data_IF_442820399995
#
_entry.id   IF_442820399995
#
_cell.length_a   1.000
_cell.length_b   1.000
_cell.length_c   1.000
_cell.angle_alpha   90.00
_cell.angle_beta   90.00
_cell.angle_gamma   90.00
#
_symmetry.space_group_name_H-M   'P 1'
#
loop_
_entity.id
_entity.type
_entity.pdbx_description
1 polymer ?
#
# COMPACT_ATOMS: atom_id res chain seq x y z
N UNK A 1 -15.76 19.68 78.20
CA UNK A 1 -14.40 18.81 77.76
C UNK A 1 -15.23 17.88 77.14
N UNK A 2 -16.55 17.19 77.55
CA UNK A 2 -17.11 16.04 76.98
C UNK A 2 -17.78 16.23 74.80
N UNK A 3 -18.59 17.79 75.01
CA UNK A 3 -18.23 18.54 73.41
C UNK A 3 -17.80 18.45 72.98
N UNK A 4 -16.05 18.95 73.77
CA UNK A 4 -14.88 18.84 72.67
C UNK A 4 -14.17 17.85 71.72
N UNK A 5 -14.18 16.48 72.89
CA UNK A 5 -14.24 15.71 72.46
C UNK A 5 -15.39 14.44 71.47
N UNK A 6 -16.55 15.30 71.21
CA UNK A 6 -17.36 14.89 69.94
C UNK A 6 -17.06 15.15 69.12
N UNK A 7 -16.70 16.63 69.04
CA UNK A 7 -16.16 17.88 67.87
C UNK A 7 -15.09 17.16 67.15
N UNK A 8 -14.14 17.38 67.62
CA UNK A 8 -12.77 16.44 67.70
C UNK A 8 -12.99 15.09 66.78
N UNK A 9 -14.31 14.14 67.51
CA UNK A 9 -14.02 12.39 66.95
C UNK A 9 -14.82 12.81 65.39
N UNK A 10 -16.07 13.94 65.03
CA UNK A 10 -16.02 13.96 64.23
C UNK A 10 -15.65 14.77 63.13
N UNK A 11 -14.94 15.44 63.02
CA UNK A 11 -13.69 15.87 62.12
C UNK A 11 -12.37 14.67 61.69
N UNK A 12 -12.20 13.73 62.68
CA UNK A 12 -11.82 13.16 62.11
C UNK A 12 -12.06 11.84 61.48
N UNK A 13 -13.50 11.67 61.50
CA UNK A 13 -14.39 10.62 60.79
C UNK A 13 -14.32 11.49 59.94
N UNK A 14 -14.63 12.72 59.52
CA UNK A 14 -15.19 13.73 58.16
C UNK A 14 -13.65 13.65 57.20
N UNK A 15 -12.43 13.65 57.93
CA UNK A 15 -11.70 13.52 56.96
C UNK A 15 -10.97 12.58 56.52
N UNK A 16 -11.21 11.03 57.51
CA UNK A 16 -10.91 9.91 56.87
C UNK A 16 -11.63 9.78 55.79
N UNK A 17 -13.22 10.11 55.67
CA UNK A 17 -14.09 9.74 54.40
C UNK A 17 -13.90 10.18 53.68
N UNK A 18 -13.00 11.78 53.45
CA UNK A 18 -12.71 12.52 52.78
C UNK A 18 -11.57 11.95 51.65
N UNK A 19 -11.09 11.43 52.40
CA UNK A 19 -9.39 10.76 52.46
C UNK A 19 -9.20 9.28 51.77
N UNK A 20 -10.40 8.97 51.98
CA UNK A 20 -11.07 7.12 51.53
C UNK A 20 -11.75 8.15 50.26
N UNK A 21 -12.01 9.03 49.84
CA UNK A 21 -12.98 9.09 48.32
C UNK A 21 -11.93 9.59 47.69
N UNK A 22 -10.80 10.44 48.39
CA UNK A 22 -9.94 11.19 47.06
C UNK A 22 -8.85 9.54 47.06
N UNK A 23 -8.23 8.57 47.91
CA UNK A 23 -7.89 7.11 47.51
C UNK A 23 -9.06 6.52 46.26
N UNK A 24 -9.87 6.25 46.62
CA UNK A 24 -10.86 5.95 45.67
C UNK A 24 -10.64 6.51 44.04
N UNK A 25 -10.86 8.00 44.22
CA UNK A 25 -10.58 8.92 42.83
C UNK A 25 -8.77 8.63 42.51
N UNK A 26 -8.11 8.62 43.27
CA UNK A 26 -6.99 8.08 42.61
C UNK A 26 -6.29 6.61 42.31
N UNK A 27 -6.93 5.95 43.05
CA UNK A 27 -6.93 4.44 42.50
C UNK A 27 -7.45 3.96 41.00
N UNK A 28 -8.43 4.60 40.72
CA UNK A 28 -9.49 4.56 39.41
C UNK A 28 -8.71 4.78 38.01
N UNK A 29 -7.32 5.48 38.53
CA UNK A 29 -6.78 5.74 37.29
C UNK A 29 -5.12 4.69 37.05
N UNK A 30 -5.61 4.24 37.61
CA UNK A 30 -3.93 3.04 37.65
C UNK A 30 -4.48 1.87 37.14
N UNK A 31 -5.56 1.87 36.16
CA UNK A 31 -5.38 0.50 35.92
C UNK A 31 -4.39 0.42 34.43
N UNK A 32 -3.07 0.07 34.55
CA UNK A 32 -2.14 0.14 32.98
C UNK A 32 -2.50 -0.46 32.24
N UNK A 33 -2.33 0.53 31.29
CA UNK A 33 -2.27 -0.20 29.50
C UNK A 33 -1.88 -0.68 29.70
N UNK A 34 -2.13 -2.18 29.40
CA UNK A 34 -1.52 -3.72 29.15
C UNK A 34 -1.42 -3.45 27.73
N UNK A 35 -0.43 -2.73 27.16
CA UNK A 35 0.30 -3.15 25.60
C UNK A 35 -0.58 -4.06 25.25
N UNK A 36 -1.83 -4.06 24.96
CA UNK A 36 -2.87 -4.83 23.78
C UNK A 36 -2.17 -4.31 22.33
N UNK A 37 -1.18 -4.51 22.23
CA UNK A 37 -0.68 -4.56 20.76
C UNK A 37 -1.84 -5.00 20.04
N UNK A 38 -2.99 -4.02 19.72
CA UNK A 38 -4.37 -4.39 19.03
C UNK A 38 -3.37 -4.74 17.24
N UNK A 39 -3.28 -6.25 17.15
CA UNK A 39 -2.71 -6.84 16.45
C UNK A 39 -3.68 -6.82 15.24
N UNK A 40 -4.39 -5.67 14.63
CA UNK A 40 -5.46 -5.43 13.94
C UNK A 40 -5.04 -6.51 12.99
N UNK A 41 -6.19 -7.92 12.90
CA UNK A 41 -6.36 -8.86 12.23
C UNK A 41 -6.02 -8.34 10.82
N UNK A 42 -4.82 -9.01 10.05
CA UNK A 42 -5.03 -8.53 8.68
C UNK A 42 -5.74 -9.35 8.21
N UNK A 43 -6.90 -8.25 7.65
CA UNK A 43 -7.82 -9.14 7.23
C UNK A 43 -8.25 -8.15 5.59
N UNK A 44 -7.03 -9.06 4.70
CA UNK A 44 -6.89 -9.00 3.68
C UNK A 44 -8.41 -9.48 3.59
N UNK A 45 -9.38 -8.65 3.47
CA UNK A 45 -10.58 -8.90 2.77
C UNK A 45 -10.52 -9.20 1.36
N UNK A 46 -10.13 -10.11 1.05
CA UNK A 46 -10.05 -10.91 -0.54
C UNK A 46 -11.96 -10.64 -0.73
N UNK A 47 -12.10 -9.85 -1.92
CA UNK A 47 -13.73 -10.24 -2.19
C UNK A 47 -13.81 -10.27 -3.75
N UNK A 48 -14.24 -11.77 -3.84
CA UNK A 48 -14.89 -11.67 -5.32
C UNK A 48 -13.93 -12.42 -5.84
N UNK A 49 -14.27 -12.76 -7.38
CA UNK A 49 -13.03 -14.08 -7.72
C UNK A 49 -11.35 -13.99 -7.84
N UNK A 50 -10.75 -14.57 -7.36
CA UNK A 50 -9.24 -14.91 -7.47
C UNK A 50 -8.00 -15.90 -8.81
N UNK A 51 -7.83 -14.68 -9.49
CA UNK A 51 -7.20 -15.42 -9.99
C UNK A 51 -5.39 -15.89 -9.01
N UNK A 52 -5.15 -17.45 -9.73
CA UNK A 52 -3.89 -18.16 -9.17
C UNK A 52 -2.98 -18.06 -10.20
N UNK A 53 -1.72 -17.64 -10.42
CA UNK A 53 -0.55 -18.05 -11.40
C UNK A 53 -1.29 -17.41 -12.57
N UNK A 54 -2.02 -16.05 -12.63
CA UNK A 54 -2.39 -15.25 -13.97
C UNK A 54 -1.80 -15.06 -14.68
N UNK A 55 -1.36 -15.04 -15.91
CA UNK A 55 -0.70 -14.76 -16.76
C UNK A 55 -1.23 -13.79 -18.07
N UNK A 56 -1.10 -12.79 -18.57
CA UNK A 56 -1.17 -11.61 -19.56
C UNK A 56 -0.37 -11.57 -20.49
N UNK A 57 -1.25 -11.27 -21.63
CA UNK A 57 -0.14 -11.08 -22.82
C UNK A 57 -0.70 -9.95 -23.35
N UNK A 58 -0.07 -8.78 -23.62
CA UNK A 58 -0.81 -8.08 -24.93
C UNK A 58 0.28 -6.97 -25.44
N UNK A 59 -0.25 -6.83 -26.93
CA UNK A 59 0.72 -6.63 -28.05
C UNK A 59 0.30 -5.03 -28.04
N UNK A 60 1.33 -4.11 -28.09
CA UNK A 60 1.33 -2.63 -28.10
C UNK A 60 2.17 -1.98 -29.50
N UNK A 61 1.68 -2.06 -30.70
CA UNK A 61 2.68 -1.75 -31.37
C UNK A 61 3.38 -2.79 -31.89
N UNK A 62 4.74 -2.61 -32.29
CA UNK A 62 6.31 -3.51 -31.75
C UNK A 62 6.58 -4.42 -30.72
N UNK A 63 5.96 -3.91 -29.61
CA UNK A 63 6.07 -4.18 -28.14
C UNK A 63 5.25 -5.13 -27.49
N UNK A 64 5.37 -6.32 -26.83
CA UNK A 64 4.77 -7.33 -26.43
C UNK A 64 4.47 -7.16 -24.54
N UNK A 65 4.08 -6.64 -23.99
CA UNK A 65 3.92 -6.52 -22.81
C UNK A 65 2.85 -7.82 -21.79
N UNK A 66 3.70 -8.59 -21.26
CA UNK A 66 4.09 -9.78 -20.40
C UNK A 66 3.47 -9.51 -19.23
N UNK A 67 2.20 -9.91 -18.84
CA UNK A 67 2.34 -10.08 -17.45
C UNK A 67 1.99 -11.06 -16.46
N UNK A 68 2.79 -11.73 -15.48
CA UNK A 68 2.68 -12.78 -14.89
C UNK A 68 2.43 -12.33 -13.47
N UNK A 69 1.40 -13.02 -12.48
CA UNK A 69 1.00 -12.47 -10.94
C UNK A 69 1.06 -14.13 -10.60
N UNK A 70 0.81 -14.41 -9.42
CA UNK A 70 0.96 -15.31 -8.40
C UNK A 70 -0.33 -15.41 -7.90
N UNK A 71 -1.21 -14.22 -7.73
CA UNK A 71 -2.16 -14.03 -7.07
C UNK A 71 -2.78 -12.79 -7.80
N UNK A 72 -4.34 -12.44 -8.34
CA UNK A 72 -4.60 -11.51 -8.71
C UNK A 72 -6.18 -11.61 -7.86
N UNK A 73 -6.65 -10.33 -7.33
CA UNK A 73 -7.62 -10.26 -6.69
C UNK A 73 -8.59 -9.17 -6.71
N UNK A 74 -9.93 -8.56 -6.29
CA UNK A 74 -10.11 -7.28 -5.98
C UNK A 74 -10.15 -6.90 -4.67
N UNK A 75 -9.90 -5.92 -4.21
CA UNK A 75 -10.11 -5.33 -2.39
C UNK A 75 -11.19 -3.88 -2.86
N UNK A 76 -11.97 -4.18 -1.70
CA UNK A 76 -12.71 -2.72 -1.60
C UNK A 76 -11.77 -2.00 -1.11
N UNK A 77 -12.10 -0.43 -1.88
CA UNK A 77 -11.35 0.51 -1.37
C UNK A 77 -12.08 0.93 -0.18
N UNK A 78 -11.45 1.44 1.13
CA UNK A 78 -11.84 2.52 2.71
C UNK A 78 -12.12 4.01 1.53
N UNK A 79 -13.05 4.78 2.10
CA UNK A 79 -13.26 5.87 2.12
C UNK A 79 -14.03 6.12 3.65
N UNK A 80 -13.15 7.15 4.35
CA UNK A 80 -13.25 7.88 5.83
C UNK A 80 -13.68 6.46 6.63
N UNK A 81 -13.02 5.11 6.41
CA UNK A 81 -12.52 4.20 7.35
C UNK A 81 -14.11 2.78 6.92
N UNK A 82 -14.87 3.43 6.41
CA UNK A 82 -16.18 2.53 5.44
C UNK A 82 -15.00 1.90 3.83
N UNK A 83 -16.29 0.46 4.36
CA UNK A 83 -15.22 -0.05 2.86
C UNK A 83 -16.86 0.20 1.80
N UNK A 84 -16.58 0.27 0.88
CA UNK A 84 -16.86 1.25 -0.04
C UNK A 84 -17.27 -0.08 -1.28
N UNK A 85 -18.22 -0.19 -1.40
CA UNK A 85 -18.40 -1.36 -2.54
C UNK A 85 -18.59 -1.17 -4.18
N UNK A 86 -18.66 0.15 -4.51
CA UNK A 86 -18.26 0.81 -5.77
C UNK A 86 -17.03 0.96 -6.52
N UNK A 87 -16.03 0.91 -5.49
CA UNK A 87 -14.93 1.24 -5.77
C UNK A 87 -13.66 0.18 -5.35
N UNK A 88 -13.64 0.00 -6.42
CA UNK A 88 -12.46 -1.51 -6.31
C UNK A 88 -11.33 -0.90 -6.68
N UNK A 89 -10.51 -2.01 -6.21
CA UNK A 89 -8.93 -1.70 -6.52
C UNK A 89 -8.44 -3.31 -6.85
N UNK A 90 -7.79 -3.74 -8.23
CA UNK A 90 -7.06 -5.06 -8.20
C UNK A 90 -5.99 -4.78 -7.79
N UNK A 91 -5.28 -6.10 -6.91
CA UNK A 91 -4.14 -6.41 -5.92
C UNK A 91 -3.62 -7.67 -6.96
N UNK A 92 -2.27 -7.35 -7.28
CA UNK A 92 -1.56 -8.33 -7.84
C UNK A 92 -0.20 -9.04 -6.86
N UNK A 93 0.08 -9.98 -6.41
CA UNK A 93 1.04 -10.14 -6.06
C UNK A 93 1.90 -10.99 -6.36
N UNK A 94 3.21 -11.08 -6.39
CA UNK A 94 4.77 -11.28 -7.15
C UNK A 94 4.39 -11.08 -9.19
N UNK A 95 4.25 -9.70 -8.74
CA UNK A 95 3.55 -8.92 -10.67
C UNK A 95 5.37 -9.02 -10.88
N UNK A 96 4.96 -9.62 -12.11
CA UNK A 96 6.45 -9.56 -13.04
C UNK A 96 6.15 -9.55 -14.03
N UNK A 97 6.58 -8.36 -14.61
CA UNK A 97 6.41 -6.85 -16.04
C UNK A 97 7.61 -8.05 -17.13
N UNK A 98 7.27 -8.26 -18.24
CA UNK A 98 8.37 -7.98 -19.57
C UNK A 98 7.97 -7.44 -20.22
N UNK A 99 8.93 -6.67 -20.88
CA UNK A 99 8.30 -5.86 -22.06
C UNK A 99 9.59 -6.75 -22.97
N UNK A 100 8.94 -6.97 -24.09
CA UNK A 100 9.66 -7.57 -25.35
C UNK A 100 9.02 -6.38 -26.80
N UNK A 101 10.15 -6.09 -27.46
CA UNK A 101 10.54 -5.65 -28.86
C UNK A 101 11.03 -6.38 -29.81
N UNK A 102 10.03 -6.73 -30.82
CA UNK A 102 10.70 -7.98 -31.33
C UNK A 102 11.34 -9.12 -31.00
N UNK A 103 10.45 -9.90 -30.58
CA UNK A 103 10.64 -11.12 -29.60
C UNK A 103 12.15 -10.63 -28.75
N UNK A 104 12.77 -10.04 -28.46
CA UNK A 104 14.07 -9.52 -27.53
C UNK A 104 13.31 -8.81 -26.27
N UNK A 105 13.92 -8.77 -25.14
CA UNK A 105 13.56 -8.45 -23.87
C UNK A 105 14.27 -7.16 -23.67
N UNK A 106 13.64 -6.71 -22.99
CA UNK A 106 13.88 -5.22 -23.26
C UNK A 106 13.41 -4.15 -21.52
N UNK A 107 12.50 -4.91 -20.83
CA UNK A 107 12.77 -4.23 -19.91
C UNK A 107 11.86 -5.76 -18.92
N UNK A 108 12.75 -5.81 -17.41
CA UNK A 108 11.79 -6.59 -17.20
C UNK A 108 12.01 -6.05 -15.60
N UNK A 109 10.69 -6.43 -14.58
CA UNK A 109 10.56 -5.60 -13.66
C UNK A 109 9.73 -6.53 -13.08
N UNK A 110 10.15 -6.47 -11.07
CA UNK A 110 9.29 -7.43 -10.18
C UNK A 110 8.69 -6.54 -9.45
N UNK A 111 7.84 -6.54 -8.73
CA UNK A 111 6.89 -5.91 -7.39
C UNK A 111 6.25 -6.95 -6.78
N UNK A 112 6.63 -7.40 -5.58
CA UNK A 112 6.03 -8.05 -4.63
C UNK A 112 4.16 -8.36 -4.76
N UNK A 113 4.03 -6.75 -4.32
CA UNK A 113 2.74 -6.69 -4.50
C UNK A 113 2.37 -5.03 -4.98
N UNK A 114 1.40 -5.01 -6.20
CA UNK A 114 1.18 -3.58 -6.06
C UNK A 114 -0.78 -3.89 -6.54
N UNK A 115 -0.95 -2.35 -6.12
CA UNK A 115 -2.33 -2.20 -5.95
C UNK A 115 -2.32 -1.18 -7.52
N UNK A 116 -3.47 -1.68 -8.06
CA UNK A 116 -3.08 -1.18 -9.39
C UNK A 116 -5.40 -0.97 -10.05
N UNK A 117 -5.44 -0.03 -10.75
CA UNK A 117 -6.92 -0.02 -11.13
C UNK A 117 -8.02 -0.61 -12.06
N UNK A 118 -8.92 -1.41 -12.22
CA UNK A 118 -9.42 -2.82 -12.74
C UNK A 118 -9.17 -2.45 -13.78
N UNK A 119 -9.22 -1.16 -14.66
CA UNK A 119 -9.28 -0.92 -15.70
C UNK A 119 -8.26 -1.77 -16.67
N UNK A 120 -7.04 -1.16 -15.61
CA UNK A 120 -5.37 -2.24 -16.29
C UNK A 120 -5.48 -1.34 -17.78
N UNK A 121 -5.73 0.01 -17.81
CA UNK A 121 -5.33 0.95 -19.12
C UNK A 121 -3.94 2.01 -18.41
N UNK A 122 -3.61 2.20 -17.52
CA UNK A 122 -2.35 2.93 -17.11
C UNK A 122 -2.37 2.00 -15.73
N UNK A 123 -0.79 1.35 -16.13
CA UNK A 123 -0.32 0.49 -14.47
C UNK A 123 0.77 1.74 -14.17
N UNK A 124 0.71 2.05 -12.63
CA UNK A 124 1.89 2.55 -12.14
C UNK A 124 2.05 1.86 -10.97
N UNK A 125 3.22 1.37 -11.31
CA UNK A 125 4.32 0.40 -10.45
C UNK A 125 5.15 1.54 -9.88
N UNK A 126 5.04 1.91 -8.58
CA UNK A 126 6.30 2.65 -7.51
C UNK A 126 6.76 1.62 -6.74
N UNK A 127 8.09 2.12 -7.06
CA UNK A 127 9.42 1.35 -6.60
C UNK A 127 9.13 -0.13 -7.03
N UNK A 128 9.53 -0.57 -8.07
CA UNK A 128 9.38 -1.76 -8.86
C UNK A 128 11.31 -1.89 -8.49
N UNK A 129 11.51 -3.64 -8.84
CA UNK A 129 12.74 -4.04 -9.10
C UNK A 129 12.62 -4.55 -10.37
N UNK A 130 14.03 -3.64 -11.26
CA UNK A 130 14.33 -3.81 -12.17
C UNK A 130 15.28 -5.40 -13.01
N UNK A 131 14.89 -6.50 -13.00
CA UNK A 131 15.29 -7.60 -13.69
C UNK A 131 16.40 -7.42 -14.48
N UNK A 132 15.52 -6.54 -15.86
CA UNK A 132 16.65 -6.70 -16.52
C UNK A 132 16.36 -5.11 -17.63
N UNK A 133 17.06 -4.45 -18.51
CA UNK A 133 18.71 -4.79 -18.10
C UNK A 133 19.33 -4.72 -16.54
N UNK A 134 20.42 -5.07 -16.58
CA UNK A 134 20.71 -5.05 -14.89
C UNK A 134 21.38 -3.44 -14.73
N UNK A 135 21.68 -2.80 -16.35
CA UNK A 135 22.32 -1.65 -16.64
C UNK A 135 20.98 -0.32 -16.17
N UNK A 136 20.11 -0.38 -16.33
CA UNK A 136 18.71 0.48 -15.64
C UNK A 136 18.87 0.30 -14.31
N UNK A 137 19.05 1.56 -13.94
CA UNK A 137 19.09 2.11 -12.33
C UNK A 137 17.28 1.87 -11.73
N UNK A 138 17.49 1.43 -11.31
CA UNK A 138 16.27 1.23 -10.37
C UNK A 138 15.52 2.42 -10.35
N UNK A 139 14.29 2.70 -11.09
CA UNK A 139 13.20 3.63 -11.13
C UNK A 139 12.57 3.53 -10.30
N UNK A 140 11.92 5.07 -9.45
CA UNK A 140 10.87 4.96 -8.29
C UNK A 140 9.96 5.08 -8.48
N UNK A 141 9.41 5.03 -9.85
CA UNK A 141 8.10 4.82 -10.58
C UNK A 141 8.00 4.37 -12.09
N UNK A 142 7.45 3.17 -12.58
CA UNK A 142 7.03 2.94 -14.19
C UNK A 142 6.12 2.95 -13.95
N UNK A 143 5.27 4.37 -15.58
CA UNK A 143 3.97 4.01 -15.86
C UNK A 143 4.13 3.25 -16.71
N UNK A 144 3.04 2.37 -17.08
CA UNK A 144 2.48 1.66 -18.82
C UNK A 144 1.34 2.35 -19.22
N UNK A 145 0.93 3.50 -19.52
CA UNK A 145 0.20 3.77 -20.00
C UNK A 145 -0.30 3.41 -21.91
N UNK A 146 -0.95 2.44 -21.38
CA UNK A 146 -1.39 1.02 -22.97
C UNK A 146 -2.54 2.47 -24.03
N UNK A 147 -3.47 3.48 -23.39
CA UNK A 147 -3.75 4.52 -24.06
C UNK A 147 -3.23 5.00 -24.82
N UNK A 148 -1.98 5.71 -24.64
CA UNK A 148 -0.86 6.50 -25.27
C UNK A 148 -0.17 5.72 -25.42
N UNK A 149 0.45 4.71 -25.47
CA UNK A 149 1.34 3.62 -25.88
C UNK A 149 2.55 4.11 -25.49
N UNK A 150 2.55 4.37 -24.30
CA UNK A 150 4.07 5.21 -23.80
C UNK A 150 4.63 4.25 -22.50
N UNK A 151 5.68 3.78 -22.25
CA UNK A 151 6.40 3.64 -20.40
C UNK A 151 7.12 4.96 -20.30
N UNK A 152 7.01 5.14 -19.05
CA UNK A 152 7.54 6.21 -18.68
C UNK A 152 8.35 5.89 -16.87
N UNK A 153 10.43 5.27 -17.22
CA UNK A 153 10.40 5.23 -16.09
C UNK A 153 10.54 6.75 -14.93
N UNK A 154 10.13 6.82 -14.11
CA UNK A 154 10.10 8.01 -13.33
C UNK A 154 12.07 7.43 -12.37
N UNK A 155 12.81 8.70 -11.88
CA UNK A 155 13.48 8.75 -11.29
C UNK A 155 13.86 9.73 -10.59
N UNK A 156 14.39 9.97 -9.45
CA UNK A 156 14.50 11.17 -8.60
C UNK A 156 15.10 12.41 -9.32
N UNK A 157 16.26 12.57 -10.20
CA UNK A 157 16.76 13.63 -11.16
C UNK A 157 16.07 13.51 -12.61
N UNK A 158 15.74 12.46 -13.18
CA UNK A 158 15.00 12.42 -14.33
C UNK A 158 13.68 11.45 -14.82
N UNK A 159 13.51 12.01 -15.93
CA UNK A 159 12.70 11.07 -16.65
C UNK A 159 12.72 10.75 -17.61
N UNK A 160 12.22 9.10 -18.38
CA UNK A 160 12.85 8.30 -19.52
C UNK A 160 11.94 8.04 -20.09
N UNK A 161 11.10 8.53 -21.14
CA UNK A 161 9.67 8.03 -21.91
C UNK A 161 10.20 7.78 -23.27
N UNK A 162 9.35 6.25 -23.42
CA UNK A 162 9.31 5.27 -24.29
C UNK A 162 8.58 5.12 -25.12
N UNK A 163 8.27 5.97 -26.06
CA UNK A 163 7.07 5.73 -27.12
C UNK A 163 7.03 4.33 -27.70
N UNK A 164 5.81 3.76 -27.31
CA UNK A 164 5.04 2.60 -28.22
C UNK A 164 4.68 2.08 -29.12
N UNK A 165 4.23 3.95 -29.99
CA UNK A 165 3.81 3.55 -31.09
C UNK A 165 4.47 3.59 -32.56
N UNK A 166 5.36 3.89 -32.21
CA UNK A 166 6.52 3.64 -33.38
C UNK A 166 6.75 2.40 -33.87
N UNK A 167 6.78 2.46 -35.23
CA UNK A 167 7.01 0.97 -36.64
C UNK A 167 8.83 1.16 -36.39
N UNK A 168 9.47 2.02 -35.77
CA UNK A 168 11.01 2.28 -36.22
C UNK A 168 11.79 2.56 -34.98
N UNK A 169 12.74 1.90 -34.78
CA UNK A 169 14.00 2.47 -34.36
C UNK A 169 14.33 2.54 -32.47
N UNK A 170 15.13 2.60 -32.41
CA UNK A 170 15.54 2.91 -30.59
C UNK A 170 15.16 3.91 -30.11
N UNK A 171 15.38 4.03 -29.06
CA UNK A 171 15.23 5.25 -27.77
C UNK A 171 16.36 5.66 -28.28
N UNK A 172 15.92 7.13 -28.95
CA UNK A 172 16.81 7.91 -29.53
C UNK A 172 17.64 8.84 -28.00
N UNK A 173 19.51 8.07 -28.66
CA UNK A 173 20.25 8.67 -27.30
C UNK A 173 20.11 10.67 -27.71
N UNK A 174 19.33 11.36 -26.47
CA UNK A 174 19.53 12.77 -26.45
C UNK A 174 20.96 12.91 -26.23
N UNK A 175 21.71 13.63 -26.82
CA UNK A 175 22.86 14.64 -26.60
C UNK A 175 23.13 15.17 -25.29
N UNK A 176 24.28 15.19 -24.40
CA UNK A 176 24.80 16.06 -23.42
C UNK A 176 23.73 17.43 -23.60
#
# INVERSE_FOLDING_TARGET
MKKIINYFLISVIVVSVALLVYYSFLCADKEKSANAQFKVPSRLVETGPYGQNVRSSEQIGSYTINMKTKRLYFKKTKILGFDNALFKKLVAEELNITILKDSRKVLALYKARQDMSPDMRCLEIKNPTVLYPEAIKQPDKVGIDKKKKLITLYYRDKTDIWDLSEKNGYPAERKK
#
